data_IF_298129987133
#
_entry.id   IF_298129987133
#
_cell.length_a   1.000
_cell.length_b   1.000
_cell.length_c   1.000
_cell.angle_alpha   90.00
_cell.angle_beta   90.00
_cell.angle_gamma   90.00
#
_symmetry.space_group_name_H-M   'P 1'
#
loop_
_entity.id
_entity.type
_entity.pdbx_description
1 polymer ?
#
# COMPACT_ATOMS: atom_id res chain seq x y z
N UNK A 1 -14.87 3.36 -6.61
CA UNK A 1 -13.48 4.11 -6.06
C UNK A 1 -13.23 2.64 -4.82
N UNK A 2 -12.16 2.49 -4.39
CA UNK A 2 -11.82 1.48 -3.03
C UNK A 2 -10.74 2.39 -2.73
N UNK A 3 -10.74 2.31 -1.29
CA UNK A 3 -9.92 2.72 -0.30
C UNK A 3 -9.06 0.85 0.09
N UNK A 4 -7.94 1.05 -0.53
CA UNK A 4 -7.06 -0.22 -0.26
C UNK A 4 -6.51 -0.38 1.41
N UNK A 5 -6.72 -1.14 2.04
CA UNK A 5 -6.01 -1.24 3.39
C UNK A 5 -4.88 -1.94 3.07
N UNK A 6 -3.92 -2.02 4.17
CA UNK A 6 -2.17 -2.26 3.72
C UNK A 6 -2.31 -3.67 3.74
N UNK A 7 -3.16 -4.51 4.06
CA UNK A 7 -2.87 -6.04 3.33
C UNK A 7 -2.94 -6.13 2.08
N UNK A 8 -4.09 -5.65 1.38
CA UNK A 8 -4.30 -5.58 0.10
C UNK A 8 -3.28 -4.98 -1.06
N UNK A 9 -2.82 -3.71 -0.48
CA UNK A 9 -1.21 -3.36 -0.94
C UNK A 9 -0.21 -4.07 -1.19
N UNK A 10 0.30 -4.63 0.23
CA UNK A 10 1.37 -5.33 0.11
C UNK A 10 1.23 -6.65 -0.17
N UNK A 11 0.14 -7.46 -0.74
CA UNK A 11 -0.39 -8.79 -1.57
C UNK A 11 -0.08 -8.43 -2.93
N UNK A 12 -0.77 -7.18 -3.58
CA UNK A 12 -0.19 -6.90 -4.61
C UNK A 12 1.29 -6.19 -5.22
N UNK A 13 2.17 -6.15 -4.15
CA UNK A 13 3.34 -6.34 -4.44
C UNK A 13 4.22 -7.19 -4.74
N UNK A 14 3.84 -8.66 -4.08
CA UNK A 14 3.87 -9.77 -4.72
C UNK A 14 3.50 -10.38 -5.80
N UNK A 15 2.36 -9.37 -6.45
CA UNK A 15 1.87 -9.99 -7.81
C UNK A 15 2.89 -10.49 -8.94
N UNK A 16 4.28 -8.98 -8.96
CA UNK A 16 4.69 -9.38 -10.13
C UNK A 16 5.75 -10.57 -9.84
N UNK A 17 5.80 -11.31 -8.64
CA UNK A 17 6.65 -12.45 -8.23
C UNK A 17 6.24 -13.46 -7.94
N UNK A 18 4.79 -14.00 -8.91
CA UNK A 18 3.92 -14.75 -9.12
C UNK A 18 3.46 -15.11 -7.59
N UNK A 19 3.61 -14.85 -6.22
CA UNK A 19 3.32 -15.08 -4.98
C UNK A 19 2.30 -14.10 -4.01
N UNK A 20 1.60 -13.54 -5.31
CA UNK A 20 0.14 -12.87 -4.54
C UNK A 20 -0.90 -13.95 -4.65
N UNK A 21 -1.84 -13.73 -3.92
CA UNK A 21 -3.79 -14.38 -4.04
C UNK A 21 -4.06 -13.85 -5.59
N UNK A 22 -4.39 -15.45 -6.38
CA UNK A 22 -4.55 -14.72 -7.44
C UNK A 22 -6.21 -14.04 -7.87
N UNK A 23 -6.81 -14.05 -6.44
CA UNK A 23 -8.22 -14.02 -6.49
C UNK A 23 -7.99 -12.07 -6.39
N UNK A 24 -6.87 -11.62 -5.39
CA UNK A 24 -6.66 -10.22 -5.65
C UNK A 24 -6.01 -9.85 -6.78
N UNK A 25 -5.30 -10.42 -7.36
CA UNK A 25 -4.55 -9.76 -8.70
C UNK A 25 -5.87 -9.70 -9.54
N UNK A 26 -6.29 -10.89 -9.78
CA UNK A 26 -7.76 -10.60 -10.84
C UNK A 26 -8.68 -9.64 -10.97
N UNK A 27 -8.88 -9.63 -9.10
CA UNK A 27 -9.73 -8.06 -8.84
C UNK A 27 -8.95 -6.91 -9.28
N UNK A 28 -8.06 -6.51 -8.49
CA UNK A 28 -6.75 -5.66 -9.17
C UNK A 28 -6.71 -5.20 -10.85
N UNK A 29 -6.76 -6.08 -11.91
CA UNK A 29 -6.37 -6.13 -13.37
C UNK A 29 -8.19 -5.55 -13.51
N UNK A 30 -8.75 -6.02 -13.05
CA UNK A 30 -10.75 -5.25 -13.28
C UNK A 30 -10.76 -3.95 -12.97
N UNK A 31 -9.77 -3.51 -12.00
CA UNK A 31 -10.41 -1.79 -11.21
C UNK A 31 -9.48 -1.12 -11.84
N UNK A 32 -9.93 0.07 -12.76
CA UNK A 32 -9.07 1.10 -12.68
C UNK A 32 -8.37 2.05 -12.11
N UNK A 33 -6.65 1.94 -11.91
CA UNK A 33 -5.92 2.57 -11.17
C UNK A 33 -6.27 3.83 -10.47
N UNK A 34 -6.29 4.82 -11.40
CA UNK A 34 -7.51 6.23 -10.61
C UNK A 34 -8.39 6.15 -9.61
N UNK A 35 -9.05 4.76 -9.79
CA UNK A 35 -10.06 4.83 -9.07
C UNK A 35 -9.60 4.20 -7.68
N UNK A 36 -8.01 3.71 -7.40
CA UNK A 36 -7.47 3.58 -5.84
C UNK A 36 -6.94 4.39 -5.31
N UNK A 37 -7.29 4.09 -4.10
CA UNK A 37 -6.71 5.47 -3.13
C UNK A 37 -6.16 4.37 -1.62
N UNK A 38 -5.14 5.22 -1.22
CA UNK A 38 -4.65 4.75 0.35
C UNK A 38 -5.61 5.86 1.56
N UNK A 39 -5.15 5.73 2.63
CA UNK A 39 -5.03 6.23 3.83
C UNK A 39 -4.12 6.43 4.24
N UNK A 40 -3.91 7.72 5.04
CA UNK A 40 -2.78 7.77 5.70
C UNK A 40 -2.33 7.06 6.78
N UNK A 41 -3.08 6.28 6.83
CA UNK A 41 -2.78 5.39 8.01
C UNK A 41 -2.19 3.82 7.55
N UNK A 42 -3.05 3.80 6.47
CA UNK A 42 -2.45 2.49 5.53
C UNK A 42 -0.78 2.75 5.61
N UNK A 43 -0.15 4.17 4.94
CA UNK A 43 1.02 4.80 4.65
C UNK A 43 2.45 4.60 5.85
N UNK A 44 1.01 4.75 7.17
CA UNK A 44 2.34 4.84 8.54
C UNK A 44 1.95 3.35 8.68
N UNK A 45 1.50 2.46 8.58
CA UNK A 45 1.38 1.07 8.40
C UNK A 45 2.55 0.35 7.63
N UNK A 46 2.74 0.58 6.73
CA UNK A 46 3.51 0.15 5.77
C UNK A 46 5.13 1.00 5.83
N UNK A 47 5.22 2.34 6.19
CA UNK A 47 6.68 2.95 6.94
C UNK A 47 6.74 1.96 7.99
N UNK A 48 6.03 2.05 9.42
CA UNK A 48 6.52 1.10 10.51
C UNK A 48 6.56 -0.45 9.84
N UNK A 49 6.53 -1.22 9.14
CA UNK A 49 6.65 -2.29 8.34
C UNK A 49 8.06 -2.24 8.11
N UNK A 50 8.40 -1.42 7.14
CA UNK A 50 9.54 -1.09 6.31
C UNK A 50 10.62 -0.75 7.12
N UNK A 51 10.67 -0.17 8.46
CA UNK A 51 11.66 0.37 9.50
C UNK A 51 11.78 -1.02 10.34
N UNK A 52 10.32 -1.77 10.81
CA UNK A 52 11.02 -3.24 11.66
C UNK A 52 11.70 -4.03 10.53
N UNK A 53 11.39 -4.51 9.20
CA UNK A 53 12.31 -5.18 8.71
C UNK A 53 13.81 -4.75 8.65
N UNK A 54 13.73 -3.31 8.32
CA UNK A 54 15.06 -2.32 8.12
C UNK A 54 16.45 -2.87 9.26
N UNK A 55 15.60 -2.78 10.35
CA UNK A 55 15.78 -3.27 11.52
C UNK A 55 16.06 -4.64 12.08
N UNK A 56 15.64 -5.58 11.55
CA UNK A 56 15.97 -6.97 11.66
C UNK A 56 16.67 -7.50 10.37
N UNK A 57 16.32 -7.53 9.09
CA UNK A 57 17.46 -7.76 7.70
C UNK A 57 17.72 -6.07 7.10
N UNK A 58 18.80 -5.28 7.22
CA UNK A 58 18.88 -4.48 6.20
C UNK A 58 18.58 -4.59 5.03
N UNK A 59 19.14 -5.59 4.14
CA UNK A 59 19.00 -6.24 2.80
C UNK A 59 17.48 -6.22 2.31
N UNK A 60 16.81 -7.00 2.95
CA UNK A 60 15.26 -6.73 2.51
C UNK A 60 14.55 -5.38 2.88
N UNK A 61 15.13 -5.16 3.90
CA UNK A 61 14.41 -3.54 4.09
C UNK A 61 14.96 -2.65 3.31
N UNK A 62 16.09 -2.74 2.49
CA UNK A 62 16.10 -1.65 1.40
C UNK A 62 15.37 -1.95 0.41
N UNK A 63 15.14 -2.96 0.37
CA UNK A 63 13.97 -3.43 -1.26
C UNK A 63 12.72 -3.23 -1.11
N UNK A 64 12.25 -2.91 0.73
CA UNK A 64 11.13 -3.05 1.00
C UNK A 64 10.53 -1.27 0.26
N UNK A 65 11.66 -0.35 1.44
CA UNK A 65 12.30 1.07 1.40
C UNK A 65 11.99 1.48 -0.21
N UNK A 66 12.84 1.00 -1.24
CA UNK A 66 12.83 1.28 -2.22
C UNK A 66 11.37 1.42 -3.11
N UNK A 67 10.62 0.02 -2.13
CA UNK A 67 9.59 -0.45 -3.21
C UNK A 67 8.52 0.74 -2.47
N UNK A 68 8.75 0.88 -1.23
CA UNK A 68 7.64 2.00 -0.82
C UNK A 68 7.73 3.68 -1.54
N UNK A 69 9.30 3.92 -1.64
CA UNK A 69 9.62 5.33 -2.03
C UNK A 69 8.98 5.68 -3.28
N UNK A 70 10.02 4.35 -4.31
CA UNK A 70 10.04 4.64 -5.81
C UNK A 70 8.40 3.69 -6.01
N UNK A 71 7.44 3.05 -5.85
CA UNK A 71 6.28 2.93 -6.68
C UNK A 71 5.18 3.25 -5.67
N UNK A 72 4.87 2.65 -4.46
CA UNK A 72 3.71 3.46 -3.46
C UNK A 72 3.68 4.68 -3.63
N UNK A 73 3.93 5.80 -2.94
CA UNK A 73 4.21 6.92 -2.83
C UNK A 73 3.99 7.51 -4.28
N UNK A 74 4.40 7.46 -5.24
CA UNK A 74 4.25 7.75 -6.68
C UNK A 74 3.01 7.68 -7.27
N UNK A 75 2.90 6.43 -7.52
CA UNK A 75 1.34 6.18 -7.59
C UNK A 75 0.27 6.66 -7.01
N UNK A 76 0.29 6.55 -5.91
CA UNK A 76 -0.76 7.19 -5.33
C UNK A 76 -0.85 8.58 -4.83
N UNK A 77 0.15 9.33 -5.60
CA UNK A 77 0.15 10.83 -5.24
C UNK A 77 -1.16 11.69 -5.83
N UNK A 78 -1.85 12.60 -4.94
CA UNK A 78 -3.22 13.01 -4.89
C UNK A 78 -3.99 12.07 -4.80
N UNK A 79 -4.30 10.58 -4.17
CA UNK A 79 -5.23 9.71 -3.59
C UNK A 79 -5.06 9.18 -2.52
N UNK A 80 -3.94 9.74 -1.71
CA UNK A 80 -3.43 9.72 -0.23
C UNK A 80 -4.89 10.60 0.33
N UNK A 81 -5.88 9.36 0.81
CA UNK A 81 -6.44 10.47 2.02
C UNK A 81 -6.50 11.23 3.42
N UNK A 82 -6.21 12.22 4.19
CA UNK A 82 -6.12 12.89 5.02
C UNK A 82 -6.94 11.99 6.20
N UNK A 83 -7.00 11.57 7.66
CA UNK A 83 -7.82 11.16 8.07
C UNK A 83 -7.82 12.36 9.22
N UNK A 84 -8.83 12.93 9.41
CA UNK A 84 -9.08 14.53 10.43
C UNK A 84 -10.28 13.82 11.21
N UNK A 85 -10.60 14.92 11.98
CA UNK A 85 -11.99 14.80 13.28
C UNK A 85 -13.13 14.22 12.71
N UNK A 86 -13.93 15.21 11.74
CA UNK A 86 -14.92 14.87 10.87
C UNK A 86 -14.73 13.77 10.23
N UNK A 87 -13.59 13.23 9.42
CA UNK A 87 -13.48 11.75 8.66
C UNK A 87 -13.36 10.35 10.20
N UNK A 88 -13.25 10.87 10.95
CA UNK A 88 -13.17 9.95 11.54
C UNK A 88 -14.70 9.23 12.71
N UNK A 89 -15.56 10.58 12.95
CA UNK A 89 -16.87 10.67 13.51
C UNK A 89 -17.72 10.17 12.06
N UNK A 90 -17.75 10.18 10.67
CA UNK A 90 -18.15 9.77 9.67
C UNK A 90 -18.71 8.47 9.67
N UNK A 91 -19.79 7.80 10.38
CA UNK A 91 -19.91 6.75 9.86
C UNK A 91 -20.67 6.16 8.76
#
# INVERSE_FOLDING_TARGET
MYLLDTNVISELRKAKAGKADPKVVAWAEHVPTPSLFLSVITLLELETGVLLIERRDPAQGAILRRWFESRVLPAFSGRILAIDAPVARRL
#
